data_IF_059932073611
#
_entry.id   IF_059932073611
#
_cell.length_a   1.000
_cell.length_b   1.000
_cell.length_c   1.000
_cell.angle_alpha   90.00
_cell.angle_beta   90.00
_cell.angle_gamma   90.00
#
_symmetry.space_group_name_H-M   'P 1'
#
loop_
_entity.id
_entity.type
_entity.pdbx_description
1 polymer ?
#
# COMPACT_ATOMS: atom_id res chain seq x y z
N UNK A 1 15.89 -12.47 40.64
CA UNK A 1 15.53 -11.13 40.48
C UNK A 1 15.21 -10.71 38.95
N UNK A 2 14.18 -10.82 38.39
CA UNK A 2 13.35 -10.40 36.66
C UNK A 2 13.46 -9.08 36.94
N UNK A 3 14.71 -7.77 36.18
CA UNK A 3 13.89 -6.49 36.29
C UNK A 3 13.06 -6.64 35.54
N UNK A 4 11.83 -6.02 35.86
CA UNK A 4 10.41 -5.54 35.14
C UNK A 4 11.59 -3.97 34.36
N UNK A 5 12.15 -4.43 33.50
CA UNK A 5 12.64 -2.99 32.56
C UNK A 5 11.23 -2.35 31.99
N UNK A 6 10.38 -1.65 32.43
CA UNK A 6 9.23 -0.50 32.21
C UNK A 6 9.87 0.24 31.16
N UNK A 7 9.92 -0.70 30.20
CA UNK A 7 11.17 0.72 28.62
C UNK A 7 9.94 1.28 27.61
N UNK A 8 8.97 1.51 28.50
CA UNK A 8 7.73 2.30 28.04
C UNK A 8 7.45 4.03 29.24
N UNK A 9 8.29 4.76 29.13
CA UNK A 9 8.35 5.83 29.67
C UNK A 9 6.95 6.68 29.34
N UNK A 10 6.44 6.31 28.15
CA UNK A 10 5.41 6.97 27.61
C UNK A 10 5.01 6.63 26.79
N UNK A 11 3.45 6.74 26.58
CA UNK A 11 2.87 6.17 25.30
C UNK A 11 3.11 6.49 23.90
N UNK A 12 4.11 7.46 23.65
CA UNK A 12 4.75 7.44 22.33
C UNK A 12 6.03 6.73 22.17
N UNK A 13 6.79 6.31 23.46
CA UNK A 13 8.00 5.21 23.27
C UNK A 13 7.15 4.06 22.90
N UNK A 14 5.93 3.82 23.57
CA UNK A 14 5.34 1.99 23.12
C UNK A 14 5.26 2.26 21.75
N UNK A 15 4.60 2.72 21.25
CA UNK A 15 3.98 3.63 19.99
C UNK A 15 4.77 3.31 18.67
N UNK A 16 6.54 3.87 18.90
CA UNK A 16 7.15 4.09 17.96
C UNK A 16 8.35 2.23 18.05
N UNK A 17 8.16 1.97 19.13
CA UNK A 17 8.22 0.87 19.50
C UNK A 17 8.00 -0.26 18.87
N UNK A 18 6.19 -0.29 18.90
CA UNK A 18 5.16 -1.15 18.09
C UNK A 18 5.22 -1.10 16.63
N UNK A 19 5.63 0.42 16.08
CA UNK A 19 5.70 0.41 14.80
C UNK A 19 6.99 -0.49 14.50
N UNK A 20 8.27 -0.02 15.24
CA UNK A 20 9.09 -0.26 14.82
C UNK A 20 9.52 -2.18 14.26
N UNK A 21 8.69 -2.58 15.46
CA UNK A 21 8.53 -4.11 15.61
C UNK A 21 7.72 -4.74 14.38
N UNK A 22 6.87 -3.73 13.93
CA UNK A 22 5.55 -4.47 13.32
C UNK A 22 5.07 -4.13 11.90
N UNK A 23 5.97 -2.72 11.49
CA UNK A 23 5.85 -2.18 10.11
C UNK A 23 7.25 -2.58 9.29
N UNK A 24 6.32 -3.36 8.14
CA UNK A 24 7.21 -3.48 6.96
C UNK A 24 8.48 -2.82 7.04
N UNK A 25 9.89 -3.40 6.66
CA UNK A 25 10.84 -2.65 6.60
C UNK A 25 11.19 -2.04 5.36
N UNK A 26 10.30 -2.29 4.38
CA UNK A 26 10.35 -1.92 3.18
C UNK A 26 9.52 -1.25 2.61
N UNK A 27 8.33 -0.88 3.12
CA UNK A 27 6.66 -0.38 2.90
C UNK A 27 7.09 0.18 1.50
N UNK A 28 7.69 0.85 1.20
CA UNK A 28 7.60 1.60 -0.16
C UNK A 28 7.98 0.72 -1.10
N UNK A 29 8.69 -0.22 -1.29
CA UNK A 29 9.40 -1.30 -2.27
C UNK A 29 8.00 -2.43 -2.76
N UNK A 30 7.55 -3.32 -1.58
CA UNK A 30 6.67 -3.76 -1.23
C UNK A 30 5.60 -3.03 -2.35
N UNK A 31 4.82 -1.79 -1.47
CA UNK A 31 3.59 -1.73 -2.48
C UNK A 31 3.99 -1.32 -4.04
N UNK A 32 5.12 -0.82 -3.96
CA UNK A 32 5.39 -0.91 -5.88
C UNK A 32 5.65 -2.37 -6.66
N UNK A 33 6.09 -3.34 -5.36
CA UNK A 33 5.86 -4.60 -5.70
C UNK A 33 4.50 -5.03 -6.31
N UNK A 34 3.65 -4.88 -5.08
CA UNK A 34 2.24 -5.11 -5.10
C UNK A 34 1.58 -4.41 -6.47
N UNK A 35 1.87 -3.05 -6.33
CA UNK A 35 0.94 -2.33 -7.50
C UNK A 35 1.66 -3.69 -9.00
N UNK A 36 2.71 -3.74 -9.02
CA UNK A 36 3.06 -4.36 -10.53
C UNK A 36 2.36 -5.15 -10.80
N UNK A 37 2.05 -6.33 -9.89
CA UNK A 37 1.46 -8.08 -9.90
C UNK A 37 -0.31 -7.71 -9.44
N UNK A 38 -1.10 -6.44 -8.92
CA UNK A 38 -2.40 -6.39 -9.15
C UNK A 38 -3.00 -6.39 -10.20
N UNK A 39 -4.12 -6.92 -10.13
CA UNK A 39 -5.27 -7.19 -11.46
C UNK A 39 -6.62 -7.23 -11.17
N UNK A 40 -7.54 -5.85 -11.70
CA UNK A 40 -8.69 -6.10 -11.38
C UNK A 40 -9.39 -7.20 -11.34
N UNK A 41 -9.52 -8.24 -12.38
CA UNK A 41 -9.71 -9.08 -12.41
C UNK A 41 -11.03 -9.25 -12.47
N UNK A 42 -11.84 -9.85 -11.67
CA UNK A 42 -13.66 -9.75 -11.41
C UNK A 42 -13.93 -9.13 -9.95
N UNK A 43 -12.66 -8.22 -9.27
CA UNK A 43 -13.47 -7.44 -7.97
C UNK A 43 -14.44 -6.36 -9.08
N UNK A 44 -14.92 -5.82 -7.84
CA UNK A 44 -15.62 -4.62 -8.18
C UNK A 44 -14.91 -3.50 -8.36
N UNK A 45 -15.07 -2.29 -9.16
CA UNK A 45 -14.60 -1.52 -9.29
C UNK A 45 -13.74 -0.18 -8.25
N UNK A 46 -15.07 -0.32 -7.38
CA UNK A 46 -14.72 0.36 -6.41
C UNK A 46 -13.92 -0.30 -5.00
N UNK A 47 -14.03 -1.70 -5.16
CA UNK A 47 -12.86 -2.61 -4.25
C UNK A 47 -11.83 -2.24 -4.43
N UNK A 48 -11.04 -2.13 -6.15
CA UNK A 48 -9.75 -2.05 -6.68
C UNK A 48 -9.66 -1.26 -6.94
N UNK A 49 -10.20 0.24 -6.79
CA UNK A 49 -9.67 1.58 -6.82
C UNK A 49 -9.60 1.73 -5.54
N UNK A 50 -10.21 1.72 -4.60
CA UNK A 50 -9.82 1.69 -2.87
C UNK A 50 -8.10 0.94 -2.62
N UNK A 51 -7.98 -0.39 -3.61
CA UNK A 51 -6.80 -0.73 -2.93
C UNK A 51 -5.83 -0.25 -3.46
N UNK A 52 -5.87 0.43 -4.80
CA UNK A 52 -5.26 1.13 -6.01
C UNK A 52 -4.40 2.17 -5.36
N UNK A 53 -5.46 2.69 -4.95
CA UNK A 53 -4.92 4.43 -4.04
C UNK A 53 -4.13 3.67 -2.63
N UNK A 54 -4.58 3.20 -2.24
CA UNK A 54 -3.70 2.58 -0.73
C UNK A 54 -2.15 2.18 -1.35
N UNK A 55 -2.24 1.33 -2.11
CA UNK A 55 -0.94 1.14 -2.39
C UNK A 55 0.02 2.04 -3.22
N UNK A 56 -0.71 3.08 -3.63
CA UNK A 56 -0.09 4.14 -4.60
C UNK A 56 0.25 5.22 -3.51
N UNK A 57 -0.51 5.47 -2.13
CA UNK A 57 0.19 6.09 -0.97
C UNK A 57 0.94 5.31 -0.62
N UNK A 58 1.04 4.21 -0.36
CA UNK A 58 2.66 4.07 0.46
C UNK A 58 4.04 3.80 -1.01
N UNK A 59 3.46 4.14 -2.39
CA UNK A 59 4.38 3.67 -3.04
C UNK A 59 5.57 4.82 -3.44
N UNK A 60 5.05 5.70 -2.82
CA UNK A 60 5.15 7.20 -2.86
C UNK A 60 5.76 7.96 -4.28
N UNK A 61 5.12 7.16 -5.94
CA UNK A 61 4.66 7.51 -6.87
C UNK A 61 4.03 8.99 -6.75
N UNK A 62 4.37 9.46 -7.58
CA UNK A 62 3.70 11.53 -7.41
C UNK A 62 3.23 11.79 -9.14
N UNK A 63 3.68 10.87 -9.73
CA UNK A 63 3.81 11.42 -11.33
C UNK A 63 2.54 10.99 -11.27
N UNK A 64 1.12 11.90 -11.81
CA UNK A 64 0.00 11.70 -12.20
C UNK A 64 -0.01 10.60 -13.64
N UNK A 65 0.97 10.94 -14.45
CA UNK A 65 0.74 10.88 -15.69
C UNK A 65 1.61 8.69 -15.83
N UNK A 66 2.32 8.46 -14.92
CA UNK A 66 2.43 7.52 -14.84
C UNK A 66 2.20 6.55 -13.80
N UNK A 67 1.12 6.95 -12.85
CA UNK A 67 0.01 6.34 -12.49
C UNK A 67 -1.35 5.86 -13.36
N UNK A 68 -1.70 6.95 -13.69
CA UNK A 68 -2.61 6.87 -15.10
C UNK A 68 -2.49 5.38 -15.98
N UNK A 69 -1.60 5.38 -16.59
CA UNK A 69 -0.78 4.25 -17.41
C UNK A 69 -0.86 2.95 -16.68
N UNK A 70 -0.02 3.22 -15.22
CA UNK A 70 -0.17 1.67 -14.12
C UNK A 70 -1.63 1.87 -14.47
N UNK A 71 -2.85 2.25 -13.69
CA UNK A 71 -3.83 2.00 -13.58
C UNK A 71 -4.87 1.55 -14.73
N UNK A 72 -4.22 2.07 -16.09
CA UNK A 72 -4.86 1.54 -17.44
C UNK A 72 -4.65 -0.17 -17.31
N UNK A 73 -3.06 -0.28 -17.42
CA UNK A 73 -2.53 -1.97 -17.43
C UNK A 73 -3.25 -2.64 -16.27
N UNK A 74 -3.44 -2.25 -15.10
CA UNK A 74 -4.44 -3.21 -14.31
C UNK A 74 -5.64 -3.69 -14.88
N UNK A 75 -6.44 -2.60 -14.85
CA UNK A 75 -8.03 -2.61 -15.43
C UNK A 75 -8.41 -4.10 -16.09
N UNK A 76 -9.34 -4.61 -15.64
CA UNK A 76 -10.32 -5.11 -16.35
C UNK A 76 -9.81 -4.86 -18.18
N UNK A 77 -9.70 -5.54 -19.21
CA UNK A 77 -9.39 -4.90 -20.73
C UNK A 77 -10.88 -4.99 -21.17
N UNK A 78 -12.06 -5.85 -20.93
CA UNK A 78 -13.34 -5.16 -21.58
C UNK A 78 -13.75 -3.91 -20.86
N UNK A 79 -13.28 -3.77 -19.48
CA UNK A 79 -13.64 -1.97 -18.93
C UNK A 79 -12.97 -1.42 -19.78
N UNK A 80 -11.77 -1.57 -20.29
CA UNK A 80 -10.84 -0.39 -21.21
C UNK A 80 -11.37 -0.06 -22.30
N UNK A 81 -11.79 -1.18 -22.93
CA UNK A 81 -12.44 -0.87 -24.24
C UNK A 81 -13.81 -0.40 -24.01
N UNK A 82 -14.38 -0.09 -23.05
CA UNK A 82 -15.75 0.58 -23.34
C UNK A 82 -15.98 1.78 -23.04
N UNK A 83 -14.40 2.65 -22.47
CA UNK A 83 -13.69 3.82 -22.39
C UNK A 83 -13.23 4.56 -23.54
N UNK A 84 -12.61 3.61 -24.15
CA UNK A 84 -11.73 3.85 -25.53
C UNK A 84 -12.33 3.83 -26.67
#
# INVERSE_FOLDING_TARGET
>A
MYEKKDDYESWKTFEDKFIDQFADANITANARIKLSQIRQEKQMADDFIAKFKNLVSESEITESSALIEYFIEVLNPAIVKEVY
#
